data_IF_698343759049
#
_entry.id   IF_698343759049
#
_cell.length_a   1.000
_cell.length_b   1.000
_cell.length_c   1.000
_cell.angle_alpha   90.00
_cell.angle_beta   90.00
_cell.angle_gamma   90.00
#
_symmetry.space_group_name_H-M   'P 1'
#
loop_
_entity.id
_entity.type
_entity.pdbx_description
1 polymer ?
#
# COMPACT_ATOMS: atom_id res chain seq x y z
N UNK A 1 26.85 -1.71 8.54
CA UNK A 1 26.40 -2.55 9.21
C UNK A 1 25.84 -3.42 9.55
N UNK A 2 25.08 -4.60 8.88
CA UNK A 2 24.27 -5.06 8.75
C UNK A 2 23.62 -5.37 9.59
N UNK A 3 22.31 -4.90 9.95
CA UNK A 3 21.32 -5.00 10.52
C UNK A 3 20.09 -5.78 10.63
N UNK A 4 20.15 -7.11 11.39
CA UNK A 4 18.99 -7.68 11.07
C UNK A 4 17.77 -7.55 11.57
N UNK A 5 16.52 -7.47 10.66
CA UNK A 5 15.24 -6.64 11.63
C UNK A 5 14.71 -8.60 11.68
N UNK A 6 14.14 -8.46 13.29
CA UNK A 6 13.70 -9.53 13.58
C UNK A 6 12.27 -9.39 13.13
N UNK A 7 11.37 -10.24 11.94
CA UNK A 7 10.42 -10.42 11.32
C UNK A 7 9.43 -10.72 12.37
N UNK A 8 8.44 -9.74 13.01
CA UNK A 8 7.12 -10.06 14.27
C UNK A 8 6.32 -10.15 13.43
N UNK A 9 5.51 -11.47 13.18
CA UNK A 9 4.59 -11.75 12.58
C UNK A 9 3.58 -11.26 13.60
N UNK A 10 2.75 -9.98 13.36
CA UNK A 10 1.70 -9.97 14.24
C UNK A 10 0.63 -10.89 13.74
N UNK A 11 -0.03 -11.77 14.56
CA UNK A 11 -1.31 -12.20 14.56
C UNK A 11 -2.16 -12.23 15.35
N UNK A 12 -3.04 -10.92 15.00
CA UNK A 12 -4.11 -10.57 15.82
C UNK A 12 -5.71 -11.34 15.72
N UNK A 13 -5.82 -12.40 16.24
CA UNK A 13 -6.77 -13.58 16.23
C UNK A 13 -8.12 -13.35 17.27
N UNK A 14 -8.95 -12.26 16.87
CA UNK A 14 -10.36 -12.13 17.56
C UNK A 14 -11.52 -13.15 17.30
N UNK A 15 -10.85 -14.05 18.79
CA UNK A 15 -12.30 -14.96 18.94
C UNK A 15 -13.81 -14.61 19.61
N UNK A 16 -14.48 -14.33 19.36
CA UNK A 16 -15.47 -14.70 19.64
C UNK A 16 -16.00 -15.71 19.68
N UNK A 17 -16.34 -16.23 21.08
CA UNK A 17 -17.01 -17.27 21.61
C UNK A 17 -18.42 -17.26 21.59
N UNK A 18 -19.67 -17.49 20.88
CA UNK A 18 -20.96 -17.89 20.71
C UNK A 18 -21.40 -19.05 21.34
N UNK A 19 -21.29 -19.17 22.52
CA UNK A 19 -22.10 -20.48 23.61
C UNK A 19 -23.41 -20.59 23.03
N UNK A 20 -24.19 -21.72 22.48
CA UNK A 20 -25.26 -21.99 21.78
C UNK A 20 -25.01 -23.36 22.24
N UNK A 21 -26.16 -23.87 23.87
CA UNK A 21 -26.61 -25.42 24.11
C UNK A 21 -27.73 -25.81 22.96
N UNK A 22 -27.54 -26.63 23.04
CA UNK A 22 -28.86 -27.78 22.36
C UNK A 22 -28.60 -29.00 22.19
N UNK A 23 -29.17 -29.89 22.96
CA UNK A 23 -29.43 -31.47 22.94
C UNK A 23 -29.00 -32.54 22.41
N UNK A 24 -28.56 -33.13 22.36
CA UNK A 24 -29.42 -34.47 23.19
C UNK A 24 -29.05 -35.67 22.76
N UNK A 25 -28.79 -36.87 23.74
CA UNK A 25 -27.58 -37.94 23.23
C UNK A 25 -29.31 -38.98 22.64
N UNK A 26 -29.41 -39.90 21.93
CA UNK A 26 -29.40 -41.28 22.02
C UNK A 26 -28.89 -41.97 20.52
N UNK A 27 -28.20 -43.14 20.51
CA UNK A 27 -28.15 -44.26 19.79
C UNK A 27 -28.95 -45.54 19.37
N UNK A 28 -29.61 -46.19 18.48
CA UNK A 28 -30.13 -47.14 18.59
C UNK A 28 -29.81 -47.75 17.23
N UNK A 29 -28.84 -48.34 16.32
CA UNK A 29 -28.87 -50.41 16.44
C UNK A 29 -29.33 -50.16 15.29
N UNK A 30 -27.85 -50.92 14.37
CA UNK A 30 -28.09 -51.44 12.63
C UNK A 30 -28.95 -52.94 12.45
N UNK A 31 -29.30 -53.27 11.83
CA UNK A 31 -30.04 -54.48 11.12
C UNK A 31 -28.61 -55.00 10.02
N UNK A 32 -28.64 -56.25 9.97
CA UNK A 32 -27.74 -57.30 9.23
C UNK A 32 -28.45 -57.18 7.91
N UNK A 33 -27.25 -58.08 6.64
CA UNK A 33 -27.20 -57.80 5.67
C UNK A 33 -28.30 -58.62 4.16
N UNK A 34 -28.86 -58.31 3.66
CA UNK A 34 -29.37 -59.32 2.36
C UNK A 34 -27.91 -59.89 1.64
N UNK A 35 -28.99 -61.02 0.99
CA UNK A 35 -27.92 -61.25 0.32
C UNK A 35 -27.72 -61.25 -1.13
N UNK A 36 -26.29 -61.61 -1.92
CA UNK A 36 -25.84 -60.82 -3.10
C UNK A 36 -26.78 -61.36 -4.34
N UNK A 37 -26.69 -59.85 -4.83
CA UNK A 37 -26.80 -60.59 -6.53
C UNK A 37 -25.42 -60.42 -7.82
N UNK A 38 -25.65 -61.25 -8.52
CA UNK A 38 -25.24 -61.40 -9.58
C UNK A 38 -23.78 -60.20 -10.60
N UNK A 39 -22.78 -60.43 -10.57
CA UNK A 39 -22.18 -59.27 -11.20
C UNK A 39 -22.61 -59.41 -12.62
N UNK A 40 -23.18 -57.69 -12.77
CA UNK A 40 -23.60 -57.31 -14.14
C UNK A 40 -22.29 -56.56 -14.66
N UNK A 41 -22.02 -56.75 -15.91
CA UNK A 41 -21.17 -56.47 -16.75
C UNK A 41 -20.72 -54.59 -16.75
N UNK A 42 -19.87 -54.25 -16.48
CA UNK A 42 -19.85 -52.74 -16.38
C UNK A 42 -19.85 -52.28 -18.00
N UNK A 43 -20.54 -51.76 -18.26
CA UNK A 43 -20.47 -50.82 -19.75
C UNK A 43 -19.38 -49.76 -19.69
N UNK A 44 -18.44 -49.56 -20.22
CA UNK A 44 -17.38 -48.82 -20.31
C UNK A 44 -18.17 -47.02 -20.55
N UNK A 45 -17.70 -46.17 -18.87
CA UNK A 45 -17.74 -44.64 -18.85
C UNK A 45 -16.60 -43.94 -20.08
N UNK A 46 -16.55 -43.36 -20.53
CA UNK A 46 -16.03 -42.42 -21.20
C UNK A 46 -14.54 -41.85 -20.75
N UNK A 47 -13.79 -42.21 -20.72
CA UNK A 47 -12.29 -41.44 -19.90
C UNK A 47 -12.69 -39.69 -20.24
N UNK A 48 -12.76 -39.22 -18.82
CA UNK A 48 -12.22 -37.67 -18.76
C UNK A 48 -11.08 -37.51 -19.55
N UNK A 49 -10.99 -36.43 -19.94
CA UNK A 49 -9.98 -36.22 -20.85
C UNK A 49 -9.20 -35.89 -19.50
N UNK A 50 -7.72 -36.15 -19.50
CA UNK A 50 -6.49 -35.64 -18.56
C UNK A 50 -6.63 -34.15 -18.33
N UNK A 51 -6.05 -33.98 -17.26
CA UNK A 51 -5.87 -32.55 -17.58
C UNK A 51 -4.69 -32.08 -18.01
N UNK A 52 -4.85 -31.30 -19.17
CA UNK A 52 -3.88 -30.58 -19.65
C UNK A 52 -2.34 -30.15 -18.98
N UNK A 53 -1.23 -31.00 -19.34
CA UNK A 53 0.06 -31.05 -18.18
C UNK A 53 0.15 -29.34 -18.64
N UNK A 54 -0.05 -28.33 -17.57
CA UNK A 54 0.65 -26.87 -17.40
C UNK A 54 1.79 -27.00 -18.83
N UNK A 55 1.81 -25.71 -19.41
CA UNK A 55 2.94 -25.83 -20.27
C UNK A 55 4.07 -25.21 -19.87
N UNK A 56 5.10 -25.62 -19.34
CA UNK A 56 6.54 -25.85 -18.87
C UNK A 56 7.08 -23.89 -18.86
N UNK A 57 6.70 -22.81 -18.59
CA UNK A 57 7.33 -21.62 -19.39
C UNK A 57 8.32 -21.73 -19.50
N UNK A 58 8.95 -21.33 -20.84
CA UNK A 58 10.67 -21.37 -21.11
C UNK A 58 11.01 -20.32 -20.17
N UNK A 59 12.21 -20.89 -19.64
CA UNK A 59 12.81 -20.31 -18.61
C UNK A 59 14.12 -18.63 -18.86
N UNK A 60 14.26 -19.15 -19.96
CA UNK A 60 14.89 -17.52 -20.72
C UNK A 60 13.72 -16.73 -21.21
N UNK A 61 12.57 -16.99 -21.57
CA UNK A 61 11.77 -16.25 -21.84
C UNK A 61 10.33 -15.30 -20.38
N UNK A 62 10.61 -16.48 -19.37
CA UNK A 62 10.61 -16.07 -17.91
C UNK A 62 11.35 -14.79 -17.34
N UNK A 63 12.99 -15.44 -17.60
CA UNK A 63 13.72 -14.31 -17.06
C UNK A 63 13.99 -12.74 -18.00
N UNK A 64 13.79 -13.30 -19.41
CA UNK A 64 13.53 -11.82 -19.88
C UNK A 64 12.68 -10.84 -19.21
N UNK A 65 11.23 -11.36 -18.95
CA UNK A 65 10.26 -10.71 -18.46
C UNK A 65 10.63 -9.95 -16.74
N UNK A 66 11.37 -10.60 -16.20
CA UNK A 66 11.94 -10.48 -14.82
C UNK A 66 12.77 -9.24 -14.93
N UNK A 67 13.61 -9.50 -16.54
CA UNK A 67 14.83 -8.55 -16.44
C UNK A 67 14.23 -7.16 -16.60
N UNK A 68 12.83 -6.95 -17.63
CA UNK A 68 12.23 -6.00 -18.08
C UNK A 68 11.45 -5.34 -16.34
N UNK A 69 11.23 -6.08 -15.43
CA UNK A 69 10.40 -6.00 -14.48
C UNK A 69 10.87 -5.57 -13.58
N UNK A 70 12.70 -5.47 -13.41
CA UNK A 70 13.59 -5.01 -12.65
C UNK A 70 14.06 -3.63 -13.45
N UNK A 71 13.83 -3.47 -14.48
CA UNK A 71 14.19 -2.03 -15.26
C UNK A 71 13.08 -1.20 -15.33
N UNK A 72 11.66 -1.80 -14.72
CA UNK A 72 10.51 -0.87 -14.31
C UNK A 72 10.35 -0.36 -12.82
N UNK A 73 10.89 -1.37 -11.93
CA UNK A 73 11.09 -0.76 -10.64
C UNK A 73 11.99 -0.06 -10.33
N UNK A 74 13.44 -0.29 -11.15
CA UNK A 74 14.50 0.80 -10.86
C UNK A 74 14.08 2.00 -11.71
N UNK A 75 13.34 2.43 -12.95
CA UNK A 75 12.56 3.64 -13.24
C UNK A 75 11.55 4.24 -12.43
N UNK A 76 10.73 3.46 -11.74
CA UNK A 76 9.66 3.93 -11.21
C UNK A 76 10.26 4.32 -9.37
N UNK A 77 11.25 3.81 -9.12
CA UNK A 77 12.13 4.25 -7.73
C UNK A 77 13.36 5.39 -7.86
N UNK A 78 13.69 5.79 -9.24
CA UNK A 78 14.68 6.81 -9.79
C UNK A 78 13.24 7.99 -9.90
N UNK A 79 12.49 7.54 -9.97
CA UNK A 79 10.89 8.86 -10.27
C UNK A 79 10.80 9.31 -9.22
N UNK A 80 10.52 8.01 -7.89
CA UNK A 80 10.03 8.33 -6.60
C UNK A 80 11.25 9.53 -5.94
N UNK A 81 12.39 8.58 -5.89
CA UNK A 81 13.51 9.97 -5.58
C UNK A 81 13.71 11.46 -6.23
N UNK A 82 13.39 11.41 -7.67
CA UNK A 82 13.47 12.63 -8.49
C UNK A 82 12.20 13.53 -7.79
N UNK A 83 10.97 12.64 -7.29
CA UNK A 83 10.07 13.58 -6.53
C UNK A 83 10.66 13.86 -5.24
N UNK A 84 10.85 13.23 -4.47
CA UNK A 84 11.37 13.72 -2.88
C UNK A 84 12.54 14.30 -3.26
N UNK A 85 13.25 14.94 -4.41
CA UNK A 85 14.33 15.95 -3.87
C UNK A 85 13.27 17.07 -4.25
N UNK A 86 12.70 17.05 -4.77
CA UNK A 86 12.10 18.09 -5.77
C UNK A 86 11.20 18.68 -3.89
N UNK A 87 10.44 18.16 -3.69
CA UNK A 87 9.77 18.26 -2.47
C UNK A 87 10.30 18.81 -1.25
N UNK A 88 11.88 18.10 -1.20
CA UNK A 88 12.49 18.82 -0.10
C UNK A 88 12.95 20.25 -0.63
N UNK A 89 13.28 20.60 -1.57
CA UNK A 89 13.50 21.79 -2.01
C UNK A 89 12.54 22.85 -2.36
N UNK A 90 11.10 22.71 -2.29
CA UNK A 90 10.17 23.12 -1.87
C UNK A 90 9.69 23.68 -0.55
N UNK A 91 10.26 22.76 0.37
CA UNK A 91 10.26 22.41 1.66
C UNK A 91 11.37 23.50 2.35
N UNK A 92 12.57 23.30 1.54
CA UNK A 92 13.34 24.31 2.44
C UNK A 92 12.94 25.77 1.64
N UNK A 93 12.67 25.98 0.48
CA UNK A 93 12.09 27.32 0.18
C UNK A 93 10.59 27.66 1.05
N UNK A 94 9.66 26.88 1.52
CA UNK A 94 8.90 27.11 2.52
C UNK A 94 9.29 27.84 3.83
N UNK A 95 10.56 27.00 4.15
CA UNK A 95 11.01 27.17 5.50
C UNK A 95 11.75 28.42 5.42
N UNK A 96 12.28 28.82 4.11
CA UNK A 96 13.07 29.81 4.33
C UNK A 96 12.23 31.31 4.05
N UNK A 97 11.10 30.97 3.84
CA UNK A 97 10.16 32.37 3.67
C UNK A 97 8.34 31.95 3.97
N UNK A 98 8.33 31.01 5.05
CA UNK A 98 6.84 30.96 5.28
C UNK A 98 5.68 31.87 4.90
N UNK A 99 4.80 31.69 3.95
CA UNK A 99 3.33 31.84 3.48
C UNK A 99 2.68 30.95 3.01
N UNK A 100 1.74 31.74 2.39
CA UNK A 100 0.63 30.79 1.19
C UNK A 100 1.02 30.16 0.76
N UNK A 101 1.95 31.48 -0.18
CA UNK A 101 2.37 30.63 -1.73
C UNK A 101 3.62 29.74 -1.62
N UNK A 102 4.16 29.49 -0.69
CA UNK A 102 5.24 28.80 -0.17
C UNK A 102 4.70 27.55 0.43
N UNK A 103 4.27 27.35 0.91
CA UNK A 103 3.01 26.40 1.88
C UNK A 103 2.38 25.51 0.49
N UNK A 104 1.54 25.99 -0.15
CA UNK A 104 1.38 25.52 -1.67
C UNK A 104 2.07 25.23 -2.21
N UNK A 105 3.40 25.50 -2.64
CA UNK A 105 4.44 25.08 -3.30
C UNK A 105 5.01 23.43 -3.06
N UNK A 106 4.92 23.57 -1.45
CA UNK A 106 5.81 22.60 -0.47
C UNK A 106 4.27 21.00 -0.74
N UNK A 107 3.04 21.90 -0.78
CA UNK A 107 1.83 20.97 -0.71
C UNK A 107 1.63 20.22 -2.14
N UNK A 108 2.05 21.41 -3.20
CA UNK A 108 1.81 20.55 -4.87
C UNK A 108 2.76 19.95 -4.99
N UNK A 109 4.14 19.72 -4.63
CA UNK A 109 5.61 19.02 -4.69
C UNK A 109 5.45 18.08 -3.98
N UNK A 110 4.80 17.73 -2.45
CA UNK A 110 4.55 16.35 -2.08
C UNK A 110 3.18 15.92 -2.94
N UNK A 111 2.03 16.00 -3.44
CA UNK A 111 0.88 15.47 -4.00
C UNK A 111 1.86 15.35 -5.08
N UNK A 112 2.64 15.22 -6.07
CA UNK A 112 3.66 15.13 -7.20
C UNK A 112 4.73 14.14 -6.98
N UNK A 113 4.95 14.17 -5.85
CA UNK A 113 6.39 13.13 -5.40
C UNK A 113 5.39 11.94 -5.10
N UNK A 114 3.97 12.05 -4.53
CA UNK A 114 3.26 10.53 -4.25
C UNK A 114 3.00 9.72 -5.72
N UNK A 115 3.23 10.73 -6.72
CA UNK A 115 2.24 9.80 -8.18
C UNK A 115 3.50 9.09 -8.20
N UNK A 116 4.80 8.62 -8.26
CA UNK A 116 5.44 7.65 -8.40
C UNK A 116 5.65 6.64 -7.65
N UNK A 117 5.42 6.56 -6.51
CA UNK A 117 5.78 5.79 -5.27
C UNK A 117 4.14 5.17 -5.00
N UNK A 118 3.18 5.71 -5.12
CA UNK A 118 2.35 5.04 -5.50
C UNK A 118 2.09 4.11 -6.27
N UNK A 119 2.96 4.10 -7.75
CA UNK A 119 2.85 3.19 -8.86
C UNK A 119 4.25 1.77 -8.15
N UNK A 120 4.58 2.04 -6.93
CA UNK A 120 5.66 0.83 -6.50
C UNK A 120 5.21 0.12 -5.43
N UNK A 121 4.14 0.61 -4.81
CA UNK A 121 3.69 -0.63 -4.00
C UNK A 121 3.52 -1.90 -4.57
N UNK A 122 3.17 -2.09 -5.82
CA UNK A 122 3.06 -3.68 -6.08
C UNK A 122 4.40 -4.33 -6.33
N UNK A 123 5.30 -3.97 -6.07
CA UNK A 123 6.48 -4.67 -5.66
C UNK A 123 6.96 -5.07 -4.32
N UNK A 124 5.97 -4.64 -2.98
CA UNK A 124 5.84 -4.95 -1.75
C UNK A 124 6.20 -6.20 -1.94
N UNK A 125 5.33 -7.09 -1.72
CA UNK A 125 4.63 -8.07 -1.05
C UNK A 125 5.17 -9.60 -2.07
N UNK A 126 6.39 -9.76 -3.39
CA UNK A 126 6.93 -10.06 -3.95
C UNK A 126 7.97 -10.43 -3.38
N UNK A 127 8.53 -9.47 -2.74
CA UNK A 127 9.93 -8.89 -2.59
C UNK A 127 10.15 -7.73 -1.06
N UNK A 128 10.95 -9.15 -0.22
CA UNK A 128 11.11 -8.47 1.05
C UNK A 128 11.91 -7.24 1.75
N UNK A 129 12.91 -6.97 0.88
CA UNK A 129 13.30 -5.92 0.68
C UNK A 129 12.34 -4.58 1.04
N UNK A 130 11.57 -4.31 -0.10
CA UNK A 130 10.34 -3.75 -0.42
C UNK A 130 9.59 -3.56 0.90
N UNK A 131 9.07 -4.54 1.40
CA UNK A 131 7.97 -4.36 2.49
C UNK A 131 8.90 -4.15 3.31
N UNK A 132 9.92 -4.43 3.76
CA UNK A 132 11.00 -3.76 5.27
C UNK A 132 10.86 -2.43 5.31
N UNK A 133 10.79 -1.41 4.02
CA UNK A 133 10.70 -0.50 4.04
C UNK A 133 9.56 0.70 4.27
N UNK A 134 8.34 -0.13 4.05
CA UNK A 134 6.92 0.29 3.88
C UNK A 134 6.53 1.31 5.68
N UNK A 135 6.91 0.83 7.02
CA UNK A 135 6.58 1.05 8.14
C UNK A 135 7.83 2.81 8.16
N UNK A 136 8.77 2.46 7.66
CA UNK A 136 9.32 3.75 7.09
C UNK A 136 9.51 5.32 6.41
N UNK A 137 8.47 4.64 4.98
CA UNK A 137 8.24 5.37 4.54
C UNK A 137 7.10 5.95 3.79
N UNK A 138 6.02 5.21 4.07
CA UNK A 138 4.57 4.68 4.27
C UNK A 138 3.69 4.26 4.98
N UNK A 139 3.97 3.89 5.96
CA UNK A 139 3.13 3.65 7.30
C UNK A 139 1.73 4.57 7.46
N UNK A 140 0.88 3.90 7.77
CA UNK A 140 -0.82 3.93 7.91
C UNK A 140 -1.33 3.10 8.57
N UNK A 141 -1.93 3.49 10.00
CA UNK A 141 -2.73 4.65 10.51
C UNK A 141 -1.39 5.79 10.83
N UNK A 142 -1.52 6.74 10.99
CA UNK A 142 -0.50 7.72 11.94
C UNK A 142 -1.41 7.94 12.90
N UNK A 143 -1.07 7.89 14.09
CA UNK A 143 -1.32 8.81 14.86
C UNK A 143 -1.03 10.07 15.48
N UNK A 144 -1.56 11.31 14.76
CA UNK A 144 -1.27 12.92 14.68
C UNK A 144 -0.48 13.51 15.95
N UNK A 145 -1.02 13.03 17.14
CA UNK A 145 -0.75 13.71 18.33
C UNK A 145 0.54 13.38 19.08
N UNK A 146 1.68 11.83 18.29
CA UNK A 146 2.93 11.32 18.79
C UNK A 146 3.56 12.66 17.92
N UNK A 147 3.20 13.82 16.40
CA UNK A 147 4.22 14.47 16.39
C UNK A 147 4.04 15.52 16.75
N UNK A 148 2.36 16.13 16.77
CA UNK A 148 1.88 17.43 16.94
C UNK A 148 0.53 18.10 17.91
N UNK A 149 0.65 19.28 18.24
CA UNK A 149 -0.55 19.71 18.42
C UNK A 149 -2.41 18.95 17.63
N UNK A 150 -3.22 18.48 18.12
CA UNK A 150 -4.32 17.72 17.64
C UNK A 150 -5.41 18.43 18.37
N UNK A 151 -6.89 18.15 17.87
CA UNK A 151 -7.83 18.93 18.27
C UNK A 151 -8.39 17.99 19.71
N UNK A 152 -9.37 18.86 20.65
CA UNK A 152 -8.94 18.24 22.43
C UNK A 152 -10.02 16.75 22.56
N UNK A 153 -10.62 16.69 21.49
CA UNK A 153 -11.85 15.36 21.45
C UNK A 153 -10.69 14.30 20.53
N UNK A 154 -9.71 14.81 20.02
CA UNK A 154 -9.01 13.72 19.53
C UNK A 154 -9.25 12.46 19.41
N UNK A 155 -9.20 10.82 19.01
CA UNK A 155 -9.34 9.44 18.63
C UNK A 155 -8.12 8.92 18.08
N UNK A 156 -7.52 8.23 19.05
CA UNK A 156 -6.27 7.95 18.50
C UNK A 156 -6.20 6.14 18.90
N UNK A 157 -5.30 5.46 18.12
CA UNK A 157 -5.30 3.79 17.90
C UNK A 157 -5.22 3.34 19.66
N UNK A 158 -5.79 2.46 19.76
CA UNK A 158 -6.31 2.07 21.37
C UNK A 158 -5.10 1.14 22.18
N UNK A 159 -4.78 1.58 22.98
CA UNK A 159 -3.35 1.23 23.98
C UNK A 159 -2.54 1.99 23.18
N UNK A 160 -2.22 2.68 22.30
CA UNK A 160 -1.05 3.18 21.71
C UNK A 160 -0.50 4.30 23.15
N UNK A 161 0.70 3.82 23.63
CA UNK A 161 1.26 5.03 24.24
C UNK A 161 1.59 6.61 24.13
N UNK A 162 2.32 5.95 22.53
CA UNK A 162 2.77 7.54 21.99
C UNK A 162 2.16 8.57 21.50
N UNK A 163 0.61 8.33 21.46
CA UNK A 163 -0.48 8.73 20.58
C UNK A 163 -0.65 10.20 20.99
N UNK A 164 -0.32 10.67 22.20
CA UNK A 164 0.13 12.30 22.77
C UNK A 164 0.93 12.61 23.05
N UNK A 165 2.29 12.13 22.87
CA UNK A 165 3.50 12.63 23.04
C UNK A 165 3.79 13.74 22.80
N UNK A 166 3.24 14.32 21.58
CA UNK A 166 3.94 15.75 21.01
C UNK A 166 5.04 15.88 20.78
N UNK A 167 5.97 15.75 20.16
CA UNK A 167 7.60 15.61 20.04
C UNK A 167 7.58 17.04 19.90
N UNK A 168 6.72 18.26 19.04
CA UNK A 168 6.73 19.47 18.90
C UNK A 168 7.29 20.17 19.89
N UNK A 169 5.98 19.69 20.64
CA UNK A 169 5.92 20.77 22.35
C UNK A 169 7.12 20.30 23.25
N UNK A 170 7.48 18.71 23.23
CA UNK A 170 8.35 18.88 24.51
C UNK A 170 9.77 18.48 23.47
N UNK A 171 10.81 18.52 24.77
CA UNK A 171 12.20 17.93 24.93
C UNK A 171 12.46 16.84 25.28
N UNK A 172 11.44 16.30 25.70
CA UNK A 172 11.82 14.87 26.31
C UNK A 172 10.08 14.67 26.43
N UNK A 173 9.84 13.17 25.62
CA UNK A 173 8.93 12.67 25.70
C UNK A 173 8.59 11.09 26.46
N UNK A 174 7.51 10.77 26.77
CA UNK A 174 7.07 9.32 27.36
C UNK A 174 6.25 8.60 26.28
N UNK A 175 7.06 7.42 26.36
CA UNK A 175 6.09 6.20 24.98
C UNK A 175 6.08 5.14 26.01
N UNK A 176 5.21 4.69 26.66
CA UNK A 176 4.94 3.80 27.37
C UNK A 176 5.87 4.00 28.78
N UNK A 177 6.77 3.16 29.68
CA UNK A 177 7.83 3.11 30.36
C UNK A 177 8.80 3.74 29.73
N UNK A 178 9.00 3.99 28.57
CA UNK A 178 10.86 5.12 28.23
C UNK A 178 10.41 6.34 28.15
N UNK A 179 11.71 7.29 29.06
CA UNK A 179 11.56 8.39 28.85
C UNK A 179 12.46 8.13 27.86
N UNK A 180 12.21 9.45 26.71
CA UNK A 180 12.45 9.68 25.34
C UNK A 180 13.46 10.81 25.15
N UNK A 181 14.35 11.38 25.22
CA UNK A 181 15.04 12.78 25.07
C UNK A 181 14.39 12.91 23.37
N UNK A 182 14.20 13.89 23.23
CA UNK A 182 13.86 14.50 21.86
C UNK A 182 14.03 15.88 21.13
N UNK A 183 15.06 16.24 22.21
CA UNK A 183 15.29 17.34 22.21
C UNK A 183 16.25 18.44 20.83
N UNK A 184 17.16 17.29 20.05
CA UNK A 184 17.48 17.33 18.94
C UNK A 184 16.27 16.48 17.65
N UNK A 185 15.65 16.99 16.74
CA UNK A 185 15.34 16.83 15.94
C UNK A 185 15.64 16.33 14.38
N UNK A 186 16.15 15.42 14.40
CA UNK A 186 17.29 14.65 12.96
C UNK A 186 16.32 13.61 12.20
N UNK A 187 16.74 13.33 11.67
CA UNK A 187 16.48 11.77 10.24
C UNK A 187 16.54 10.73 11.22
N UNK A 188 17.32 10.59 11.71
CA UNK A 188 18.39 9.57 12.85
C UNK A 188 17.49 9.40 13.95
N UNK A 189 17.06 10.88 14.96
CA UNK A 189 16.31 10.48 15.57
C UNK A 189 14.73 9.86 15.52
N UNK A 190 14.26 10.68 14.04
CA UNK A 190 12.60 10.28 14.08
C UNK A 190 12.57 9.06 13.38
N UNK A 191 13.72 8.94 12.80
CA UNK A 191 13.75 6.77 12.42
C UNK A 191 13.43 5.89 13.21
N UNK A 192 13.96 6.50 14.57
CA UNK A 192 14.39 5.84 15.70
C UNK A 192 13.21 5.71 16.83
N UNK A 193 11.99 7.03 16.53
CA UNK A 193 11.12 7.26 17.06
C UNK A 193 9.14 5.95 16.41
N UNK A 194 10.03 5.71 14.98
CA UNK A 194 8.98 5.14 13.98
C UNK A 194 8.71 3.69 14.71
N UNK A 195 7.38 3.75 14.70
CA UNK A 195 6.53 2.31 15.93
C UNK A 195 7.40 2.10 16.85
N UNK A 196 7.51 2.93 17.50
CA UNK A 196 8.03 3.05 19.10
C UNK A 196 6.87 2.32 20.18
N UNK A 197 7.47 2.06 20.96
CA UNK A 197 6.47 1.26 21.91
C UNK A 197 5.35 0.03 21.19
N UNK A 198 5.73 -0.15 20.27
CA UNK A 198 5.16 -1.40 19.71
C UNK A 198 4.04 -1.21 19.07
N UNK A 199 3.43 -0.10 18.87
CA UNK A 199 2.01 0.64 17.72
C UNK A 199 2.13 1.05 16.83
N UNK A 200 2.20 0.18 15.69
CA UNK A 200 2.36 0.66 13.96
C UNK A 200 1.57 1.99 13.70
N UNK A 201 1.06 2.41 14.29
CA UNK A 201 -0.03 4.34 14.54
C UNK A 201 1.69 4.97 15.13
N UNK A 202 2.69 4.58 15.67
CA UNK A 202 3.49 5.92 15.95
C UNK A 202 3.99 6.00 14.66
N UNK A 203 4.11 6.56 13.86
CA UNK A 203 4.30 7.10 12.53
C UNK A 203 5.35 8.36 12.81
N UNK A 204 6.73 8.37 12.97
CA UNK A 204 7.04 9.46 13.02
C UNK A 204 7.92 9.83 11.81
N UNK A 205 8.18 9.52 10.48
CA UNK A 205 8.41 9.04 9.18
C UNK A 205 7.90 9.18 7.85
N UNK A 206 8.76 9.21 6.89
CA UNK A 206 7.56 8.56 5.65
C UNK A 206 6.77 10.13 5.09
N UNK A 207 6.30 9.70 3.69
CA UNK A 207 5.02 10.36 3.63
C UNK A 207 4.05 11.35 4.21
N UNK A 208 3.31 10.23 5.33
CA UNK A 208 2.15 10.62 5.84
C UNK A 208 2.90 11.80 7.30
N UNK A 209 3.73 11.14 7.83
CA UNK A 209 4.21 12.18 8.49
C UNK A 209 4.36 13.66 8.19
N UNK A 210 5.41 13.75 6.30
CA UNK A 210 5.53 15.35 6.18
C UNK A 210 3.73 15.60 5.72
N UNK A 211 2.79 14.98 4.93
CA UNK A 211 1.65 15.50 5.31
C UNK A 211 1.06 16.07 6.08
N UNK A 212 1.18 15.46 7.11
CA UNK A 212 0.65 15.89 8.56
C UNK A 212 1.18 17.41 8.90
N UNK A 213 2.54 17.86 8.85
CA UNK A 213 3.03 18.46 9.19
C UNK A 213 2.81 19.23 7.80
N UNK A 214 2.32 19.38 6.72
CA UNK A 214 1.89 20.70 5.71
C UNK A 214 0.22 20.96 5.53
N UNK A 215 0.03 19.71 6.46
CA UNK A 215 -1.77 19.69 6.37
C UNK A 215 -1.96 20.18 7.44
N UNK A 216 -1.88 19.76 8.63
CA UNK A 216 -2.52 19.00 9.89
C UNK A 216 -3.52 18.39 10.40
N UNK A 217 -4.00 18.33 11.20
CA UNK A 217 -5.57 17.04 11.40
C UNK A 217 -6.07 17.79 10.41
N UNK A 218 -6.82 16.71 9.77
CA UNK A 218 -7.92 16.82 8.66
C UNK A 218 -9.31 16.77 9.96
N UNK A 219 -10.18 17.90 9.94
CA UNK A 219 -11.30 18.29 11.01
C UNK A 219 -12.44 18.10 10.51
N UNK A 220 -12.85 18.00 9.23
CA UNK A 220 -13.64 17.93 8.56
C UNK A 220 -14.62 16.35 8.09
N UNK A 221 -13.95 15.59 8.81
CA UNK A 221 -14.53 13.90 9.02
C UNK A 221 -14.72 13.47 7.61
N UNK A 222 -16.21 13.50 6.99
CA UNK A 222 -16.81 13.06 5.70
C UNK A 222 -17.37 14.15 5.08
N UNK A 223 -17.26 15.26 5.88
CA UNK A 223 -17.39 16.61 4.90
C UNK A 223 -16.33 17.26 4.01
N UNK A 224 -16.85 17.98 3.46
CA UNK A 224 -15.57 18.48 2.18
C UNK A 224 -14.57 19.31 2.87
N UNK A 225 -13.11 19.02 2.91
CA UNK A 225 -12.01 19.58 2.68
C UNK A 225 -11.13 19.33 3.40
N UNK A 226 -9.63 19.42 3.10
CA UNK A 226 -8.43 18.76 3.90
C UNK A 226 -7.94 19.60 5.11
N UNK A 227 -7.03 19.22 5.71
CA UNK A 227 -6.11 19.70 7.03
C UNK A 227 -5.58 21.26 6.14
N UNK A 228 -5.92 21.95 7.52
CA UNK A 228 -5.88 23.73 7.15
C UNK A 228 -5.00 24.25 8.12
N UNK A 229 -3.84 23.51 8.19
CA UNK A 229 -2.76 24.09 8.69
C UNK A 229 -1.97 25.29 8.33
N UNK A 230 -1.61 26.19 8.90
CA UNK A 230 -1.68 27.52 8.02
C UNK A 230 0.13 27.76 8.12
N UNK A 231 0.81 28.77 7.07
CA UNK A 231 2.05 28.98 7.40
C UNK A 231 2.70 29.58 8.30
N UNK A 232 1.71 30.44 9.48
CA UNK A 232 2.22 31.25 10.41
C UNK A 232 2.49 30.03 11.61
N UNK A 233 2.13 28.55 11.45
CA UNK A 233 3.33 27.37 12.46
C UNK A 233 4.55 27.52 11.74
N UNK A 234 4.83 27.92 10.66
CA UNK A 234 6.60 27.66 10.37
C UNK A 234 7.42 29.33 10.38
N UNK A 235 6.67 30.50 10.88
CA UNK A 235 7.19 31.81 11.08
C UNK A 235 7.76 31.62 12.68
N UNK A 236 9.24 32.43 12.09
CA UNK A 236 9.65 32.34 13.73
C UNK A 236 9.52 34.38 13.91
N UNK A 237 9.44 34.50 15.52
CA UNK A 237 8.80 35.77 15.61
C UNK A 237 7.22 36.23 15.93
N UNK A 238 7.10 37.46 15.02
CA UNK A 238 5.70 38.34 15.29
C UNK A 238 4.97 37.52 13.88
N UNK A 239 3.75 36.81 14.35
CA UNK A 239 2.76 36.42 14.05
C UNK A 239 3.00 34.79 13.80
N UNK A 240 4.12 34.63 14.52
CA UNK A 240 3.89 33.11 14.97
C UNK A 240 2.40 32.22 15.15
N UNK A 241 2.29 31.38 15.07
CA UNK A 241 1.38 30.53 15.68
C UNK A 241 1.66 29.16 15.84
N UNK A 242 0.44 28.52 16.75
CA UNK A 242 1.17 27.22 16.96
C UNK A 242 2.30 26.81 18.13
N UNK A 243 3.12 27.79 18.05
CA UNK A 243 4.29 27.57 19.27
C UNK A 243 5.44 26.57 18.80
N UNK A 244 6.56 26.79 20.07
CA UNK A 244 7.30 26.15 19.41
C UNK A 244 8.11 25.78 18.14
N UNK A 245 7.76 27.48 17.01
CA UNK A 245 7.88 27.43 15.56
C UNK A 245 9.16 26.85 15.17
N UNK A 246 10.09 26.85 15.82
CA UNK A 246 11.94 26.31 15.35
C UNK A 246 11.39 24.86 15.40
N UNK A 247 11.07 24.07 16.42
CA UNK A 247 10.51 22.59 16.01
C UNK A 247 9.64 21.77 14.81
N UNK A 248 8.84 22.09 14.24
CA UNK A 248 8.18 22.17 13.21
C UNK A 248 8.78 21.91 12.05
N UNK A 249 9.64 23.24 12.19
CA UNK A 249 10.57 23.24 10.99
C UNK A 249 11.70 22.47 10.74
N UNK A 250 12.11 22.22 12.08
CA UNK A 250 12.85 21.30 12.27
C UNK A 250 12.63 19.85 11.80
N UNK A 251 11.56 19.39 12.69
CA UNK A 251 11.02 18.04 11.92
C UNK A 251 10.60 17.79 10.78
N UNK A 252 9.66 19.20 9.76
CA UNK A 252 9.93 18.99 8.39
C UNK A 252 10.90 19.11 7.68
N UNK A 253 11.83 19.28 8.36
CA UNK A 253 13.40 19.21 7.18
C UNK A 253 13.87 17.85 7.59
N UNK A 254 13.98 17.52 8.88
CA UNK A 254 14.38 15.96 9.08
C UNK A 254 13.52 15.03 8.00
N UNK A 255 12.98 14.93 8.61
CA UNK A 255 11.42 13.97 7.70
C UNK A 255 11.95 13.80 6.44
N UNK A 256 11.65 15.40 5.68
CA UNK A 256 11.82 15.31 4.38
C UNK A 256 13.23 15.01 3.49
N UNK A 257 14.14 15.25 4.99
CA UNK A 257 16.08 14.45 4.67
C UNK A 257 15.25 12.88 4.12
N UNK A 258 15.23 12.55 5.36
CA UNK A 258 15.28 11.29 5.56
C UNK A 258 14.47 10.62 4.51
N UNK A 259 13.18 10.73 3.95
CA UNK A 259 12.60 10.04 2.77
C UNK A 259 13.70 10.16 1.65
N UNK A 260 14.20 11.30 1.33
CA UNK A 260 15.23 11.27 0.34
C UNK A 260 16.09 10.11 0.66
N UNK A 261 16.64 9.99 1.44
CA UNK A 261 17.90 9.07 1.71
C UNK A 261 17.24 7.63 1.53
N UNK A 262 15.72 7.70 2.29
CA UNK A 262 15.19 6.30 2.14
C UNK A 262 15.16 5.83 0.75
N UNK A 263 15.03 6.88 -0.45
CA UNK A 263 14.12 6.64 -1.44
C UNK A 263 15.51 6.54 -2.39
N UNK A 264 16.40 6.78 -1.64
CA UNK A 264 18.11 6.83 -2.69
C UNK A 264 18.79 5.52 -2.27
N UNK A 265 17.92 4.86 -1.21
CA UNK A 265 18.46 3.59 -0.63
C UNK A 265 17.92 3.08 -2.08
N UNK A 266 16.41 2.78 -2.32
CA UNK A 266 15.58 1.79 -2.30
C UNK A 266 16.11 1.81 -4.06
N UNK A 267 16.39 2.77 -4.50
CA UNK A 267 16.86 3.31 -6.11
C UNK A 267 18.16 2.62 -6.26
N UNK A 268 19.14 2.45 -5.31
CA UNK A 268 20.32 2.07 -4.93
C UNK A 268 20.23 0.24 -5.52
N UNK A 269 19.40 0.05 -4.68
CA UNK A 269 19.05 -1.67 -4.49
C UNK A 269 18.58 -1.88 -5.94
N UNK A 270 17.90 -1.20 -7.14
CA UNK A 270 17.68 -1.61 -7.90
C UNK A 270 18.06 -1.03 -9.12
N UNK A 271 19.61 -0.74 -8.95
CA UNK A 271 20.68 0.22 -10.00
C UNK A 271 21.30 -1.05 -10.84
N UNK A 272 21.02 -0.72 -12.02
CA UNK A 272 21.38 -1.70 -12.92
C UNK A 272 23.34 -2.14 -12.93
N UNK A 273 23.66 -3.05 -12.93
CA UNK A 273 25.13 -3.51 -13.08
C UNK A 273 25.68 -3.26 -11.76
N UNK A 274 25.21 -3.28 -10.69
CA UNK A 274 25.65 -3.16 -9.34
C UNK A 274 25.66 -4.48 -8.82
N UNK A 275 26.48 -5.53 -8.30
CA UNK A 275 27.14 -7.03 -8.60
C UNK A 275 26.26 -7.33 -7.05
N UNK A 276 25.99 -6.59 -6.13
CA UNK A 276 25.45 -6.92 -4.53
C UNK A 276 24.59 -6.72 -3.99
N UNK A 277 23.60 -6.09 -5.59
CA UNK A 277 22.00 -5.36 -4.87
C UNK A 277 21.40 -6.05 -4.87
N UNK A 278 19.94 -5.50 -4.37
CA UNK A 278 18.73 -7.10 -4.27
C UNK A 278 18.53 -7.40 -5.46
N UNK A 279 18.61 -6.56 -7.07
CA UNK A 279 18.46 -6.45 -8.36
C UNK A 279 19.01 -7.71 -8.95
N UNK A 280 20.37 -7.38 -8.60
CA UNK A 280 21.59 -8.91 -9.32
C UNK A 280 20.95 -9.98 -8.22
N UNK A 281 20.66 -10.13 -6.81
CA UNK A 281 19.94 -11.07 -6.54
C UNK A 281 18.46 -11.80 -6.99
N UNK A 282 17.48 -10.66 -7.67
CA UNK A 282 16.47 -11.38 -8.68
C UNK A 282 16.93 -11.42 -9.56
N UNK A 283 17.65 -11.39 -10.54
CA UNK A 283 18.12 -11.59 -11.89
C UNK A 283 18.59 -12.99 -11.75
N UNK A 284 19.29 -13.10 -10.51
CA UNK A 284 20.22 -14.62 -10.55
C UNK A 284 19.21 -15.81 -10.53
N UNK A 285 17.95 -15.51 -9.81
CA UNK A 285 17.05 -16.53 -9.50
C UNK A 285 16.69 -17.05 -10.55
N UNK A 286 15.66 -18.25 -10.88
CA UNK A 286 14.88 -18.59 -11.94
C UNK A 286 14.18 -17.70 -11.85
N UNK A 287 13.46 -17.66 -13.60
CA UNK A 287 12.16 -17.27 -14.25
C UNK A 287 10.68 -17.34 -13.30
N UNK A 288 11.06 -18.23 -13.29
CA UNK A 288 10.02 -19.07 -11.79
C UNK A 288 9.52 -18.26 -11.17
N UNK A 289 10.63 -18.24 -10.19
CA UNK A 289 10.69 -17.63 -9.19
C UNK A 289 10.33 -16.28 -9.51
N UNK A 290 10.76 -15.36 -10.25
CA UNK A 290 10.87 -14.04 -10.71
C UNK A 290 8.72 -13.86 -11.13
N UNK A 291 8.82 -14.41 -11.31
CA UNK A 291 7.24 -14.76 -12.38
C UNK A 291 6.24 -14.77 -10.91
N UNK A 292 6.63 -15.60 -9.89
CA UNK A 292 5.76 -16.04 -8.76
C UNK A 292 5.99 -14.80 -8.01
N UNK A 293 7.12 -13.61 -7.92
CA UNK A 293 7.13 -12.53 -6.90
C UNK A 293 6.76 -11.74 -7.75
N UNK A 294 6.26 -11.24 -8.79
CA UNK A 294 5.74 -10.66 -9.88
C UNK A 294 4.04 -10.47 -9.58
N UNK A 295 3.85 -11.76 -9.85
CA UNK A 295 2.14 -12.09 -9.48
C UNK A 295 1.91 -11.70 -8.58
N UNK A 296 2.20 -12.33 -7.18
CA UNK A 296 2.25 -12.25 -5.89
C UNK A 296 2.36 -11.06 -5.47
N UNK A 297 2.66 -9.93 -5.88
CA UNK A 297 2.54 -8.50 -5.83
C UNK A 297 1.42 -8.23 -6.49
N UNK A 298 1.08 -8.73 -7.43
CA UNK A 298 -0.21 -7.91 -8.32
C UNK A 298 -1.39 -8.59 -7.49
N UNK A 299 -1.74 -9.71 -6.94
CA UNK A 299 -2.53 -10.15 -6.24
C UNK A 299 -2.88 -9.75 -4.76
N UNK A 300 -2.00 -9.59 -4.20
CA UNK A 300 -1.56 -8.79 -2.87
C UNK A 300 -2.04 -7.79 -2.46
N UNK A 301 -1.53 -6.90 -3.14
CA UNK A 301 -1.51 -5.47 -3.88
C UNK A 301 -3.44 -5.49 -4.11
N UNK A 302 -3.68 -6.03 -5.08
CA UNK A 302 -5.25 -6.17 -5.69
C UNK A 302 -6.41 -6.19 -4.69
N UNK A 303 -6.19 -7.31 -3.78
CA UNK A 303 -6.93 -7.55 -2.50
C UNK A 303 -6.90 -7.31 -1.29
N UNK A 304 -5.94 -8.30 -0.98
CA UNK A 304 -5.56 -8.00 0.58
C UNK A 304 -5.49 -6.22 0.89
N UNK A 305 -4.42 -5.36 0.51
CA UNK A 305 -4.22 -4.35 0.66
C UNK A 305 -4.84 -3.54 0.17
N UNK A 306 -5.32 -3.09 -1.16
CA UNK A 306 -5.82 -2.01 -1.75
C UNK A 306 -7.47 -2.34 -1.84
N UNK A 307 -8.16 -3.61 -1.94
CA UNK A 307 -9.55 -3.52 -2.09
C UNK A 307 -9.41 -3.77 -0.50
N UNK A 308 -9.34 -4.77 0.26
CA UNK A 308 -9.41 -4.62 1.77
C UNK A 308 -8.98 -4.05 2.86
N UNK A 309 -7.77 -4.30 3.32
CA UNK A 309 -7.06 -2.90 3.86
C UNK A 309 -7.66 -1.05 4.00
N UNK A 310 -7.35 -0.69 2.18
CA UNK A 310 -7.30 0.44 1.67
C UNK A 310 -9.03 1.08 1.76
N UNK A 311 -9.73 0.70 0.97
CA UNK A 311 -10.66 0.53 0.30
C UNK A 311 -11.86 0.50 1.09
N UNK A 312 -11.86 -1.17 1.45
CA UNK A 312 -13.08 -1.50 2.52
C UNK A 312 -13.57 -1.44 4.09
N UNK A 313 -11.56 -1.10 4.60
CA UNK A 313 -12.18 -0.87 5.82
C UNK A 313 -12.99 0.07 5.83
N UNK A 314 -12.37 1.66 5.59
CA UNK A 314 -12.54 2.91 5.37
C UNK A 314 -14.13 2.90 4.83
N UNK A 315 -14.65 1.81 4.15
CA UNK A 315 -16.00 2.21 3.52
C UNK A 315 -16.87 1.97 4.47
N UNK A 316 -16.60 0.66 4.89
CA UNK A 316 -17.15 0.10 6.08
C UNK A 316 -17.75 0.33 7.40
N UNK A 317 -16.79 1.11 7.87
CA UNK A 317 -16.22 1.85 9.22
C UNK A 317 -17.34 3.26 9.21
N UNK A 318 -16.75 4.04 7.81
CA UNK A 318 -17.64 5.17 7.57
C UNK A 318 -16.09 6.12 8.01
N UNK A 319 -15.49 5.97 7.93
CA UNK A 319 -13.87 6.43 8.69
C UNK A 319 -13.30 6.97 7.96
N UNK A 320 -12.87 8.44 8.10
CA UNK A 320 -11.63 9.12 7.10
C UNK A 320 -10.94 9.28 8.39
N UNK A 321 -10.07 8.15 8.87
CA UNK A 321 -8.58 7.92 9.56
C UNK A 321 -8.36 7.24 9.43
N UNK A 322 -8.85 5.68 8.35
CA UNK A 322 -8.89 4.92 7.93
C UNK A 322 -8.61 5.04 6.52
N UNK A 323 -8.55 5.96 5.55
CA UNK A 323 -8.02 6.43 4.08
C UNK A 323 -6.76 6.81 4.30
N UNK A 324 -5.90 6.08 3.58
CA UNK A 324 -4.57 7.06 3.34
C UNK A 324 -4.83 8.31 2.57
N UNK A 325 -3.81 8.96 2.86
CA UNK A 325 -3.39 10.25 2.50
C UNK A 325 -4.92 11.34 2.50
N UNK A 326 -5.32 11.12 3.54
CA UNK A 326 -6.51 11.90 4.11
C UNK A 326 -6.39 13.04 4.66
N UNK A 327 -4.84 13.58 5.29
CA UNK A 327 -4.90 15.40 5.56
C UNK A 327 -4.91 16.01 4.38
N UNK A 328 -4.50 15.35 3.02
CA UNK A 328 -4.82 16.12 1.50
C UNK A 328 -5.82 16.15 0.85
N UNK A 329 -7.12 15.20 1.54
CA UNK A 329 -7.90 14.41 0.84
C UNK A 329 -7.15 14.03 -0.77
N UNK A 330 -6.42 13.49 -0.56
CA UNK A 330 -5.52 13.02 -2.07
C UNK A 330 -5.21 11.43 -2.06
N UNK A 331 -6.32 10.81 -1.33
CA UNK A 331 -6.82 9.13 -0.99
C UNK A 331 -7.06 8.78 -2.63
N UNK A 332 -7.81 9.58 -3.37
CA UNK A 332 -8.52 9.03 -4.80
C UNK A 332 -7.14 8.78 -5.70
N UNK A 333 -6.12 9.39 -5.61
CA UNK A 333 -4.60 9.75 -6.50
C UNK A 333 -4.05 8.35 -5.93
N UNK A 334 -4.29 8.31 -4.88
CA UNK A 334 -2.79 6.93 -4.31
C UNK A 334 -4.18 5.43 -4.59
N UNK A 335 -5.43 5.52 -4.27
CA UNK A 335 -5.97 4.48 -4.93
C UNK A 335 -5.43 4.17 -6.52
N UNK A 336 -5.84 5.03 -7.42
CA UNK A 336 -5.62 5.07 -8.81
C UNK A 336 -4.19 4.66 -9.40
N UNK A 337 -3.06 5.32 -8.45
CA UNK A 337 -1.97 5.04 -8.92
C UNK A 337 -1.22 3.43 -8.50
N UNK A 338 -1.95 2.68 -7.22
CA UNK A 338 -1.63 1.64 -6.89
C UNK A 338 -2.59 0.48 -8.29
N UNK A 339 -3.49 0.56 -8.61
CA UNK A 339 -3.91 0.12 -9.75
C UNK A 339 -3.04 0.11 -10.89
N UNK A 340 -2.50 0.93 -10.99
CA UNK A 340 -1.96 1.82 -12.55
C UNK A 340 -0.49 0.92 -12.54
N UNK A 341 -0.30 0.46 -11.00
CA UNK A 341 0.84 0.01 -11.08
C UNK A 341 0.68 -1.73 -11.25
N UNK A 342 -0.02 -1.99 -10.48
CA UNK A 342 -0.80 -3.78 -10.94
C UNK A 342 -0.83 -3.72 -12.32
N UNK A 343 -1.45 -3.02 -13.02
CA UNK A 343 -1.31 -2.86 -14.54
C UNK A 343 0.08 -2.86 -15.33
N UNK A 344 0.54 -1.62 -14.94
CA UNK A 344 2.32 -1.68 -15.49
C UNK A 344 2.72 -2.98 -15.35
N UNK A 345 2.54 -3.83 -14.41
CA UNK A 345 3.46 -5.29 -13.81
C UNK A 345 3.14 -6.27 -15.46
N UNK A 346 1.87 -5.94 -15.27
CA UNK A 346 1.44 -6.77 -16.29
C UNK A 346 1.48 -6.83 -17.77
N UNK A 347 1.79 -5.78 -18.07
CA UNK A 347 2.05 -5.18 -19.40
C UNK A 347 3.25 -4.88 -19.86
N UNK A 348 4.48 -5.03 -18.83
CA UNK A 348 5.56 -4.75 -18.50
C UNK A 348 5.95 -3.22 -19.35
N UNK A 349 5.27 -2.14 -19.12
CA UNK A 349 5.57 -0.64 -18.97
C UNK A 349 5.25 0.21 -18.00
N UNK A 350 6.17 1.13 -18.08
CA UNK A 350 5.76 2.36 -17.47
C UNK A 350 6.53 3.41 -18.11
N UNK A 351 5.75 4.32 -17.94
CA UNK A 351 5.46 5.65 -18.65
C UNK A 351 6.54 6.76 -17.33
N UNK A 352 7.19 6.98 -17.55
CA UNK A 352 7.94 7.95 -16.58
C UNK A 352 7.39 8.85 -16.35
N UNK A 353 7.75 10.34 -15.24
CA UNK A 353 7.47 11.61 -14.96
C UNK A 353 7.91 12.06 -15.93
N UNK A 354 8.88 12.33 -16.90
CA UNK A 354 8.95 13.04 -18.01
C UNK A 354 8.78 12.26 -19.54
N UNK A 355 7.58 11.57 -19.66
CA UNK A 355 7.14 11.25 -20.80
C UNK A 355 7.89 10.00 -21.20
N UNK A 356 9.17 10.10 -20.81
CA UNK A 356 9.80 8.42 -21.60
C UNK A 356 8.94 7.26 -21.38
N UNK A 357 9.66 5.82 -22.01
CA UNK A 357 8.88 4.53 -21.57
C UNK A 357 10.12 3.94 -21.18
N UNK A 358 9.75 3.07 -20.24
CA UNK A 358 10.17 1.73 -20.57
C UNK A 358 8.82 0.60 -20.66
N UNK A 359 9.75 -0.62 -21.80
CA UNK A 359 8.72 -1.29 -21.83
C UNK A 359 9.71 -2.47 -22.40
N UNK A 360 9.09 -3.42 -22.41
CA UNK A 360 9.81 -5.13 -22.46
C UNK A 360 9.35 -6.37 -22.90
N UNK A 361 9.76 -7.63 -22.66
CA UNK A 361 8.77 -8.72 -22.41
C UNK A 361 8.01 -8.60 -21.08
N UNK A 362 6.92 -9.04 -21.42
CA UNK A 362 6.00 -8.94 -20.52
C UNK A 362 4.92 -10.00 -20.20
N UNK A 363 4.74 -10.11 -18.75
CA UNK A 363 3.79 -11.57 -18.25
C UNK A 363 2.13 -11.25 -19.24
N UNK A 364 1.60 -10.60 -19.72
CA UNK A 364 1.19 -10.60 -20.60
C UNK A 364 1.47 -11.32 -21.52
N UNK A 365 2.17 -11.02 -22.47
CA UNK A 365 3.24 -11.78 -23.52
C UNK A 365 3.31 -13.44 -23.50
N UNK A 366 3.47 -13.59 -21.89
CA UNK A 366 4.16 -15.15 -21.57
C UNK A 366 2.31 -16.01 -21.61
N UNK A 367 1.45 -14.97 -20.61
CA UNK A 367 0.32 -15.53 -20.83
C UNK A 367 -0.44 -15.81 -22.19
N UNK A 368 -0.20 -14.90 -22.90
CA UNK A 368 -1.07 -15.05 -24.44
C UNK A 368 -0.75 -16.00 -25.39
N UNK A 369 0.92 -16.80 -25.12
CA UNK A 369 1.56 -17.44 -25.40
C UNK A 369 1.07 -18.93 -25.06
N UNK A 370 0.41 -19.05 -24.09
CA UNK A 370 0.12 -20.46 -23.47
C UNK A 370 -1.31 -20.10 -23.53
N UNK A 371 -2.45 -19.01 -23.63
CA UNK A 371 -3.73 -19.73 -23.29
C UNK A 371 -3.98 -17.80 -23.86
N UNK A 372 -4.80 -17.68 -25.00
CA UNK A 372 -4.72 -15.81 -25.39
C UNK A 372 -6.29 -15.66 -24.61
N UNK A 373 -7.04 -16.63 -24.37
CA UNK A 373 -7.84 -16.21 -23.74
C UNK A 373 -8.11 -15.54 -22.44
N UNK A 374 -7.15 -16.25 -21.36
CA UNK A 374 -6.43 -16.06 -20.28
C UNK A 374 -6.02 -14.48 -20.65
N UNK A 375 -5.48 -14.25 -21.00
CA UNK A 375 -4.78 -13.16 -21.38
C UNK A 375 -4.94 -11.96 -21.60
N UNK A 376 -6.29 -11.75 -22.74
CA UNK A 376 -7.43 -11.14 -22.99
C UNK A 376 -8.36 -10.88 -22.19
N UNK A 377 -8.62 -11.70 -21.04
CA UNK A 377 -9.63 -11.58 -19.86
C UNK A 377 -8.98 -10.61 -19.11
N UNK A 378 -8.23 -10.97 -18.21
CA UNK A 378 -7.39 -9.84 -17.35
C UNK A 378 -6.44 -8.69 -17.98
N UNK A 379 -6.17 -8.64 -19.44
CA UNK A 379 -6.32 -6.88 -19.40
C UNK A 379 -7.85 -6.27 -19.43
N UNK A 380 -9.02 -6.81 -19.54
CA UNK A 380 -9.76 -6.31 -19.69
C UNK A 380 -10.23 -6.11 -18.20
N UNK A 381 -9.97 -7.22 -17.38
CA UNK A 381 -9.74 -6.96 -16.01
C UNK A 381 -9.23 -5.73 -15.03
N UNK A 382 -8.26 -5.79 -15.75
CA UNK A 382 -7.35 -4.36 -15.39
C UNK A 382 -7.88 -3.30 -16.15
N UNK A 383 -8.45 -3.18 -17.31
CA UNK A 383 -8.66 -1.75 -17.69
C UNK A 383 -9.99 -1.64 -17.04
N UNK A 384 -11.06 -2.28 -16.83
CA UNK A 384 -12.04 -2.37 -15.94
C UNK A 384 -11.87 -1.64 -14.62
N UNK A 385 -10.95 -2.29 -13.70
CA UNK A 385 -10.22 -1.57 -12.73
C UNK A 385 -9.94 -0.46 -12.48
N UNK A 386 -8.78 -0.09 -13.92
CA UNK A 386 -8.83 1.50 -14.32
C UNK A 386 -9.48 2.58 -14.29
N UNK A 387 -10.74 2.01 -15.07
CA UNK A 387 -11.19 2.85 -15.15
C UNK A 387 -12.54 3.07 -14.14
N UNK A 388 -12.89 2.14 -13.04
CA UNK A 388 -13.29 2.39 -11.59
C UNK A 388 -12.79 3.26 -11.02
N UNK A 389 -11.35 3.38 -11.16
CA UNK A 389 -10.75 4.08 -9.99
C UNK A 389 -10.41 5.36 -10.37
N UNK A 390 -10.43 5.15 -11.91
CA UNK A 390 -10.74 6.83 -12.49
C UNK A 390 -11.99 7.57 -11.90
N UNK A 391 -13.31 6.72 -11.71
CA UNK A 391 -14.57 7.60 -11.41
C UNK A 391 -13.87 8.00 -10.39
N UNK A 392 -13.29 7.59 -9.15
CA UNK A 392 -12.87 7.98 -7.84
C UNK A 392 -12.65 9.39 -7.96
N UNK A 393 -11.50 9.04 -9.05
CA UNK A 393 -10.35 10.03 -9.56
C UNK A 393 -11.86 11.43 -9.87
N UNK A 394 -12.61 11.33 -10.86
CA UNK A 394 -13.65 12.00 -11.53
C UNK A 394 -14.34 12.81 -10.69
N UNK A 395 -14.81 12.26 -9.57
CA UNK A 395 -15.55 12.68 -8.32
C UNK A 395 -14.72 13.16 -7.54
N UNK A 396 -13.52 13.43 -6.96
CA UNK A 396 -12.69 14.19 -6.82
C UNK A 396 -12.57 15.66 -7.20
N UNK A 397 -12.04 15.34 -8.51
CA UNK A 397 -11.50 16.62 -9.50
C UNK A 397 -12.85 17.30 -9.80
N UNK A 398 -14.09 17.06 -9.24
CA UNK A 398 -15.28 17.68 -9.29
C UNK A 398 -15.49 18.26 -7.68
N UNK A 399 -15.06 17.88 -7.06
CA UNK A 399 -15.37 18.50 -5.05
C UNK A 399 -15.85 16.82 -4.04
N UNK A 400 -16.10 16.16 -4.69
CA UNK A 400 -16.54 15.29 -4.18
C UNK A 400 -15.21 13.94 -3.54
N UNK A 401 -14.59 14.09 -2.34
CA UNK A 401 -13.28 13.25 -2.52
C UNK A 401 -14.14 11.91 -1.50
N UNK A 402 -12.86 10.99 -1.46
CA UNK A 402 -12.74 9.71 -0.74
C UNK A 402 -13.87 9.86 0.47
N UNK A 403 -13.50 10.68 1.34
CA UNK A 403 -13.86 10.64 2.76
C UNK A 403 -15.42 10.89 2.56
N UNK A 404 -16.01 11.73 1.45
CA UNK A 404 -17.01 12.27 1.17
C UNK A 404 -17.83 10.94 0.60
N UNK A 405 -17.26 10.02 -0.34
CA UNK A 405 -18.04 8.93 -0.49
C UNK A 405 -18.09 7.74 -0.12
N UNK A 406 -17.20 7.58 1.14
CA UNK A 406 -17.45 6.76 1.99
C UNK A 406 -18.26 7.19 3.08
N UNK A 407 -18.83 8.67 3.51
CA UNK A 407 -20.03 9.26 4.03
C UNK A 407 -21.40 8.27 4.63
N UNK A 408 -21.04 8.11 6.17
CA UNK A 408 -22.81 7.64 5.97
C UNK A 408 -23.81 8.07 5.56
N UNK A 409 -24.55 7.33 4.83
CA UNK A 409 -26.09 7.60 3.90
C UNK A 409 -25.35 8.12 2.37
N UNK A 410 -24.34 8.61 2.19
CA UNK A 410 -24.22 8.54 0.67
C UNK A 410 -24.37 7.24 -0.12
N UNK A 411 -24.86 6.72 -0.65
CA UNK A 411 -25.42 5.72 -1.09
C UNK A 411 -24.84 5.22 -2.65
N UNK A 412 -24.98 6.71 -2.86
CA UNK A 412 -24.31 7.14 -4.60
C UNK A 412 -22.96 6.62 -4.27
N UNK A 413 -21.93 7.35 -4.06
CA UNK A 413 -20.74 7.34 -3.40
C UNK A 413 -20.03 6.58 -3.14
N UNK A 414 -20.93 5.27 -1.63
CA UNK A 414 -20.80 4.49 -1.05
C UNK A 414 -20.72 3.37 -2.35
N UNK A 415 -21.58 3.37 -3.49
CA UNK A 415 -21.70 2.41 -4.51
C UNK A 415 -20.05 2.51 -5.62
N UNK A 416 -20.12 4.15 -6.15
CA UNK A 416 -18.48 4.04 -6.65
C UNK A 416 -17.56 3.35 -6.05
N UNK A 417 -17.40 3.50 -4.83
CA UNK A 417 -16.37 2.62 -4.05
C UNK A 417 -16.26 1.19 -4.10
N UNK A 418 -17.42 0.44 -3.69
CA UNK A 418 -17.83 -0.72 -3.92
C UNK A 418 -17.86 -1.43 -5.20
N UNK A 419 -18.10 -0.93 -6.51
CA UNK A 419 -17.89 -0.95 -7.62
C UNK A 419 -16.55 -0.95 -8.24
N UNK A 420 -15.25 -0.37 -7.29
CA UNK A 420 -14.10 -0.27 -7.78
C UNK A 420 -13.10 -1.36 -6.99
N UNK A 421 -14.01 -1.93 -5.76
CA UNK A 421 -13.52 -2.30 -4.67
C UNK A 421 -13.81 -4.05 -5.61
N UNK A 422 -14.86 -4.24 -6.40
CA UNK A 422 -15.30 -5.62 -6.95
C UNK A 422 -14.83 -5.96 -8.13
N UNK A 423 -13.49 -4.70 -8.84
CA UNK A 423 -13.80 -4.65 -10.22
C UNK A 423 -12.00 -5.08 -9.44
N UNK A 424 -11.19 -5.07 -8.11
CA UNK A 424 -10.17 -5.27 -7.95
C UNK A 424 -10.15 -6.32 -7.29
N UNK A 425 -11.53 -7.12 -6.64
CA UNK A 425 -11.14 -8.39 -6.64
C UNK A 425 -11.76 -9.39 -7.97
N UNK A 426 -12.63 -8.89 -8.76
CA UNK A 426 -12.20 -9.71 -10.05
C UNK A 426 -11.29 -9.93 -10.81
N UNK A 427 -10.52 -8.45 -10.64
CA UNK A 427 -9.06 -8.92 -11.38
C UNK A 427 -7.92 -9.94 -10.47
N UNK A 428 -8.15 -10.07 -9.52
CA UNK A 428 -7.29 -11.01 -8.42
C UNK A 428 -7.73 -12.35 -9.52
N UNK A 429 -9.14 -12.46 -9.46
CA UNK A 429 -9.09 -13.87 -9.78
C UNK A 429 -8.33 -14.26 -11.61
N UNK A 430 -8.50 -13.01 -12.14
CA UNK A 430 -7.70 -13.28 -13.05
C UNK A 430 -6.16 -13.09 -13.06
N UNK A 431 -5.97 -12.75 -12.56
CA UNK A 431 -4.55 -13.07 -11.84
C UNK A 431 -3.90 -14.35 -11.53
N UNK A 432 -4.88 -14.63 -10.67
CA UNK A 432 -4.44 -16.03 -10.03
C UNK A 432 -5.00 -17.39 -11.45
N UNK A 433 -5.45 -16.93 -12.12
CA UNK A 433 -5.81 -17.82 -13.31
C UNK A 433 -4.77 -17.62 -14.40
N UNK A 434 -4.31 -16.21 -15.07
CA UNK A 434 -2.65 -16.49 -15.76
C UNK A 434 -1.84 -17.25 -15.13
N UNK A 435 -1.65 -16.65 -13.35
CA UNK A 435 -0.39 -17.11 -12.56
C UNK A 435 -0.30 -18.94 -13.19
N UNK A 436 -1.67 -19.83 -12.51
CA UNK A 436 -1.91 -21.23 -13.06
C UNK A 436 -1.90 -21.42 -14.72
N UNK A 437 -2.11 -20.83 -15.36
CA UNK A 437 -1.02 -20.85 -16.78
C UNK A 437 0.02 -21.23 -17.25
N UNK A 438 0.58 -19.87 -16.26
CA UNK A 438 2.45 -20.14 -16.45
C UNK A 438 3.02 -21.06 -15.61
N UNK A 439 1.92 -21.83 -14.68
CA UNK A 439 2.48 -22.78 -13.71
C UNK A 439 2.96 -22.74 -12.57
N UNK A 440 2.55 -21.45 -12.24
CA UNK A 440 2.72 -20.97 -10.69
C UNK A 440 1.57 -21.14 -10.05
N UNK A 441 1.52 -22.23 -8.98
CA UNK A 441 0.95 -22.54 -8.61
C UNK A 441 0.66 -21.50 -6.66
N UNK A 442 0.05 -21.83 -5.96
CA UNK A 442 0.09 -21.24 -4.58
C UNK A 442 0.74 -19.68 -4.41
N UNK A 443 -0.08 -18.99 -5.31
CA UNK A 443 -0.27 -17.60 -5.21
C UNK A 443 -0.91 -17.28 -4.02
N UNK A 444 -1.72 -17.88 -3.31
CA UNK A 444 -2.77 -17.68 -2.31
C UNK A 444 -2.46 -16.54 -1.92
N UNK A 445 -2.86 -15.23 -2.50
CA UNK A 445 -2.71 -13.76 -1.66
C UNK A 445 -3.62 -13.62 -0.79
N UNK A 446 -3.30 -12.85 0.40
CA UNK A 446 -3.86 -12.86 1.44
C UNK A 446 -4.88 -11.82 1.07
N UNK A 447 -5.99 -12.67 1.74
CA UNK A 447 -7.24 -11.80 2.16
C UNK A 447 -7.12 -10.36 2.92
N UNK A 448 -6.34 -10.40 3.77
CA UNK A 448 -5.92 -10.02 4.98
C UNK A 448 -7.62 -10.32 5.71
N UNK A 449 -7.82 -11.40 5.98
CA UNK A 449 -9.13 -11.57 6.92
C UNK A 449 -10.47 -11.14 6.43
N UNK A 450 -10.56 -10.69 5.38
CA UNK A 450 -11.64 -10.02 4.55
C UNK A 450 -12.50 -11.21 4.15
N UNK A 451 -14.08 -10.92 4.29
CA UNK A 451 -14.80 -11.34 3.42
C UNK A 451 -15.18 -10.61 2.24
N UNK A 452 -15.11 -11.29 0.83
CA UNK A 452 -15.64 -9.95 -0.52
C UNK A 452 -16.59 -10.64 -0.95
#
# INVERSE_FOLDING_TARGET
MIRMPLATASLLAIAISLAGCGEGKDKAAAPAPAPAAAPATPAATPAAPAPAAAAQTDDAAAKAVVANYANMVSAVFDDAEAGAKKLSTAVDAFLAKPNDETLKAARDAWVAARVPYMQSEVFRFGNTIIDDWEGQVNAWPLDEGLIDYVAKDYQHALGNPGATANIIANTEIQVGEDKVDVKEITSEKLASLNELGGSEANVATGYHAIEFLLWGQDLNGTGPGAGARPASDYLEGAGATGGHNDRPRAYLKAVTDLLVSDLEEMSGNWKAGVADNYRATLEAESGESGLRKMLFGMGSLSLGELAGERMKVALEANSSEDEHDCFSDNTHNSHFYNGKGIRNVYLGEYTRTDGSKVSGPSLSSLVAKVDPATDATLRADLDDTQAKLQVIVDHANKGEHFDQLIAAGNTAGNQVVRDAIAALVKQTGAIEQAAGKLGITDLNPDNADHEF
#
